data_IF_163821030236
#
_entry.id   IF_163821030236
#
_cell.length_a   1.000
_cell.length_b   1.000
_cell.length_c   1.000
_cell.angle_alpha   90.00
_cell.angle_beta   90.00
_cell.angle_gamma   90.00
#
_symmetry.space_group_name_H-M   'P 1'
#
loop_
_entity.id
_entity.type
_entity.pdbx_description
1 polymer ?
#
# COMPACT_ATOMS: atom_id res chain seq x y z
N UNK A 1 -23.88 -9.25 19.50
CA UNK A 1 -23.09 -8.64 19.09
C UNK A 1 -21.71 -9.28 20.10
N UNK A 2 -20.23 -9.99 19.62
CA UNK A 2 -19.51 -10.73 20.40
C UNK A 2 -18.27 -9.97 19.39
N UNK A 3 -17.39 -9.31 20.20
CA UNK A 3 -16.11 -9.17 20.01
C UNK A 3 -15.14 -10.15 20.44
N UNK A 4 -13.87 -10.54 19.05
CA UNK A 4 -12.70 -11.23 19.50
C UNK A 4 -11.70 -10.46 18.93
N UNK A 5 -10.96 -10.69 19.84
CA UNK A 5 -9.97 -9.46 20.24
C UNK A 5 -8.40 -9.95 19.36
N UNK A 6 -8.07 -10.97 18.73
CA UNK A 6 -7.17 -11.43 17.91
C UNK A 6 -7.85 -12.40 16.87
N UNK A 7 -7.10 -12.75 15.92
CA UNK A 7 -7.40 -13.22 14.51
C UNK A 7 -5.69 -13.13 14.36
N UNK A 8 -5.89 -14.81 13.74
CA UNK A 8 -4.65 -15.29 13.24
C UNK A 8 -4.55 -15.85 11.62
N UNK A 9 -4.07 -15.41 10.72
CA UNK A 9 -4.07 -15.85 9.35
C UNK A 9 -2.77 -16.11 9.19
N UNK A 10 -2.99 -16.67 7.61
CA UNK A 10 -2.04 -17.37 6.86
C UNK A 10 -0.83 -15.98 6.56
N UNK A 11 -1.68 -15.35 5.81
CA UNK A 11 -0.94 -13.76 5.17
C UNK A 11 -0.85 -12.25 6.48
N UNK A 12 -1.31 -12.18 7.16
CA UNK A 12 -1.15 -11.34 8.20
C UNK A 12 -2.29 -11.88 9.64
N UNK A 13 -1.74 -11.93 10.50
CA UNK A 13 -2.92 -11.47 12.15
C UNK A 13 -3.22 -10.29 11.93
N UNK A 14 -4.24 -10.57 13.42
CA UNK A 14 -4.88 -9.10 13.38
C UNK A 14 -5.11 -8.54 14.52
N UNK A 15 -5.42 -7.57 15.34
CA UNK A 15 -5.83 -7.23 16.82
C UNK A 15 -6.63 -6.27 16.66
N UNK A 16 -7.74 -6.44 17.28
CA UNK A 16 -9.03 -4.96 17.87
C UNK A 16 -8.42 -5.47 19.62
N UNK A 17 -8.07 -3.71 19.43
CA UNK A 17 -8.33 -3.14 20.65
C UNK A 17 -8.98 -2.56 21.36
N UNK A 18 -9.44 -1.88 22.58
CA UNK A 18 -10.28 -1.22 23.25
C UNK A 18 -9.05 -0.19 23.52
N UNK A 19 -9.53 1.26 22.92
CA UNK A 19 -9.00 2.61 23.56
C UNK A 19 -9.56 3.75 24.08
N UNK A 20 -10.20 3.30 25.58
CA UNK A 20 -10.93 3.50 25.92
C UNK A 20 -12.64 3.68 25.77
N UNK A 21 -13.26 4.03 26.56
CA UNK A 21 -14.87 3.70 25.83
C UNK A 21 -15.38 4.15 24.40
N UNK A 22 -14.93 4.79 23.34
CA UNK A 22 -15.23 6.01 22.41
C UNK A 22 -14.37 5.60 21.46
N UNK A 23 -12.99 4.18 21.19
CA UNK A 23 -12.31 3.89 20.05
C UNK A 23 -11.73 2.76 20.26
N UNK A 24 -11.39 2.21 19.37
CA UNK A 24 -10.35 0.82 18.95
C UNK A 24 -9.71 1.30 18.51
N UNK A 25 -8.26 0.23 18.49
CA UNK A 25 -7.26 0.46 17.40
C UNK A 25 -7.41 -0.90 16.78
N UNK A 26 -7.40 -1.02 15.52
CA UNK A 26 -7.54 -2.32 14.65
C UNK A 26 -6.00 -2.78 13.80
N UNK A 27 -5.22 -3.29 14.36
CA UNK A 27 -3.63 -3.42 14.02
C UNK A 27 -3.28 -4.64 13.21
N UNK A 28 -3.30 -4.48 11.83
CA UNK A 28 -3.24 -5.32 10.77
C UNK A 28 -1.23 -5.59 11.23
N UNK A 29 -0.91 -7.32 11.37
CA UNK A 29 0.15 -7.54 11.91
C UNK A 29 1.13 -8.53 10.83
N UNK A 30 2.27 -7.85 10.02
CA UNK A 30 3.48 -8.74 9.26
C UNK A 30 4.63 -8.93 9.85
N UNK A 31 4.75 -10.29 9.48
CA UNK A 31 6.31 -11.33 9.84
C UNK A 31 6.64 -11.13 8.24
N UNK A 32 7.94 -10.12 8.41
CA UNK A 32 8.17 -10.22 7.10
C UNK A 32 9.67 -10.89 6.99
N UNK A 33 9.84 -11.48 5.93
CA UNK A 33 11.29 -12.17 5.66
C UNK A 33 11.79 -11.03 4.34
N UNK A 34 13.10 -10.50 4.72
CA UNK A 34 13.46 -9.74 4.03
C UNK A 34 14.99 -10.70 3.41
N UNK A 35 14.82 -11.39 2.08
CA UNK A 35 15.58 -12.19 1.60
C UNK A 35 16.86 -10.92 1.00
N UNK A 36 18.01 -10.84 1.49
CA UNK A 36 18.95 -10.24 0.32
C UNK A 36 19.48 -11.11 -0.65
N UNK A 37 19.48 -10.62 -1.92
CA UNK A 37 19.43 -11.54 -3.00
C UNK A 37 21.28 -11.07 -3.41
N UNK A 38 21.86 -11.59 -3.31
CA UNK A 38 23.46 -11.40 -3.87
C UNK A 38 23.37 -12.32 -5.20
N UNK A 39 24.61 -12.18 -6.00
CA UNK A 39 24.76 -12.26 -6.96
C UNK A 39 24.69 -13.49 -7.36
N UNK A 40 25.20 -14.49 -6.56
CA UNK A 40 25.46 -16.20 -6.08
C UNK A 40 23.70 -16.56 -5.53
N UNK A 41 22.62 -16.43 -5.40
CA UNK A 41 21.61 -16.19 -4.76
C UNK A 41 20.86 -17.26 -5.89
N UNK A 42 20.20 -18.25 -5.34
CA UNK A 42 19.52 -18.95 -5.99
C UNK A 42 17.80 -18.80 -5.12
N UNK A 43 17.15 -18.18 -6.35
CA UNK A 43 15.34 -18.13 -5.79
C UNK A 43 14.67 -17.50 -7.04
N UNK A 44 13.32 -18.23 -6.78
CA UNK A 44 12.32 -17.72 -8.01
C UNK A 44 11.18 -16.75 -6.89
N UNK A 45 11.39 -15.65 -7.93
CA UNK A 45 9.76 -14.59 -6.76
C UNK A 45 8.76 -14.75 -7.70
N UNK A 46 9.09 -15.37 -8.72
CA UNK A 46 7.64 -15.53 -9.31
C UNK A 46 7.67 -16.94 -10.18
N UNK A 47 7.00 -17.98 -10.26
CA UNK A 47 6.99 -18.77 -11.41
C UNK A 47 5.67 -18.40 -12.46
N UNK A 48 4.97 -17.43 -12.12
CA UNK A 48 4.44 -17.29 -13.35
C UNK A 48 4.65 -15.71 -14.34
N UNK A 49 5.73 -14.82 -13.40
CA UNK A 49 6.32 -13.88 -14.31
C UNK A 49 7.92 -14.64 -14.93
N UNK A 50 8.19 -15.83 -14.55
CA UNK A 50 9.87 -16.14 -14.80
C UNK A 50 10.37 -15.44 -13.69
N UNK A 51 10.53 -14.69 -12.81
CA UNK A 51 10.93 -14.03 -12.29
C UNK A 51 12.01 -15.12 -11.08
N UNK A 52 13.71 -15.03 -11.60
CA UNK A 52 14.30 -15.82 -10.91
C UNK A 52 15.69 -15.49 -10.94
N UNK A 53 16.62 -15.59 -9.68
CA UNK A 53 17.92 -15.94 -9.52
C UNK A 53 18.84 -16.97 -9.56
N UNK A 54 19.71 -17.41 -11.20
CA UNK A 54 20.37 -18.55 -10.78
C UNK A 54 21.69 -18.74 -10.27
N UNK A 55 21.89 -18.18 -9.76
CA UNK A 55 23.27 -17.58 -9.27
C UNK A 55 24.54 -17.14 -9.79
N UNK A 56 24.47 -16.97 -11.41
CA UNK A 56 25.15 -16.78 -12.02
C UNK A 56 25.40 -15.31 -12.32
N UNK A 57 25.17 -14.62 -11.03
CA UNK A 57 24.68 -13.10 -10.90
C UNK A 57 23.79 -12.02 -12.33
N UNK A 58 22.68 -13.31 -12.34
CA UNK A 58 21.75 -12.56 -13.14
C UNK A 58 20.49 -12.75 -12.71
N UNK A 59 19.74 -11.53 -12.44
CA UNK A 59 18.10 -12.15 -12.60
C UNK A 59 17.35 -11.95 -14.11
N UNK A 60 16.36 -12.99 -13.94
CA UNK A 60 15.95 -13.21 -15.30
C UNK A 60 14.20 -12.54 -14.77
N UNK A 61 14.22 -11.93 -15.60
CA UNK A 61 12.49 -11.29 -15.54
C UNK A 61 11.86 -11.27 -16.76
N UNK A 62 11.03 -12.78 -17.58
CA UNK A 62 10.90 -12.89 -18.44
C UNK A 62 12.34 -12.64 -19.54
N UNK A 63 11.94 -11.99 -20.96
CA UNK A 63 13.25 -11.98 -21.70
C UNK A 63 14.36 -10.52 -21.43
N UNK A 64 14.15 -9.95 -20.21
CA UNK A 64 14.90 -8.89 -19.52
C UNK A 64 15.86 -9.87 -18.78
N UNK A 65 16.75 -9.49 -18.71
CA UNK A 65 18.18 -9.61 -17.43
C UNK A 65 18.66 -8.36 -17.07
N UNK A 66 18.58 -8.89 -15.64
CA UNK A 66 19.47 -7.94 -14.67
C UNK A 66 21.15 -8.14 -13.94
N UNK A 67 21.85 -7.46 -14.21
CA UNK A 67 23.15 -7.79 -13.57
C UNK A 67 22.97 -7.25 -11.76
N UNK A 68 23.01 -8.57 -11.04
CA UNK A 68 22.77 -8.12 -9.82
C UNK A 68 24.24 -7.57 -9.01
N UNK A 69 24.39 -6.60 -8.22
CA UNK A 69 25.29 -6.41 -7.40
C UNK A 69 25.49 -7.00 -6.14
N UNK A 70 26.98 -6.97 -5.97
CA UNK A 70 27.25 -7.27 -4.06
C UNK A 70 26.51 -6.58 -3.32
N UNK A 71 25.63 -6.63 -2.25
CA UNK A 71 25.75 -5.84 -1.15
C UNK A 71 26.41 -5.82 -0.34
N UNK A 72 26.80 -4.40 0.41
CA UNK A 72 27.53 -4.15 1.65
C UNK A 72 27.12 -4.55 2.94
N UNK A 73 27.41 -5.01 3.88
CA UNK A 73 26.94 -5.46 5.52
C UNK A 73 26.05 -4.33 5.79
N UNK A 74 26.48 -3.08 5.85
CA UNK A 74 26.01 -1.74 6.29
C UNK A 74 24.95 -1.53 5.13
N UNK A 75 25.01 -1.38 3.94
CA UNK A 75 23.99 -0.88 3.29
C UNK A 75 22.77 -1.69 3.57
N UNK A 76 23.12 -3.08 3.48
CA UNK A 76 21.83 -3.91 3.38
C UNK A 76 21.36 -3.94 4.85
N UNK A 77 21.83 -3.86 5.98
CA UNK A 77 21.37 -3.68 7.61
C UNK A 77 20.52 -1.43 7.41
N UNK A 78 21.26 -0.82 6.69
CA UNK A 78 20.50 0.19 6.52
C UNK A 78 19.11 0.42 6.26
N UNK A 79 19.28 -0.64 4.35
CA UNK A 79 18.01 -0.98 3.98
C UNK A 79 16.99 -1.36 5.27
N UNK A 80 17.40 -2.75 5.45
CA UNK A 80 16.48 -3.24 6.16
C UNK A 80 15.83 -2.21 7.08
N UNK A 81 16.45 -1.81 8.15
CA UNK A 81 16.12 -0.16 9.07
C UNK A 81 15.07 0.22 8.31
N UNK A 82 15.48 1.03 7.63
CA UNK A 82 14.98 1.47 6.78
C UNK A 82 13.36 1.45 6.31
N UNK A 83 12.87 0.07 5.53
CA UNK A 83 12.09 -0.59 5.10
C UNK A 83 10.76 -0.30 5.86
N UNK A 84 11.15 -0.85 7.22
CA UNK A 84 10.27 -0.91 8.51
C UNK A 84 9.65 0.45 8.21
N UNK A 85 10.26 1.36 8.87
CA UNK A 85 10.66 2.85 9.13
C UNK A 85 9.11 3.42 7.98
N UNK A 86 10.27 3.39 6.76
CA UNK A 86 9.54 3.80 5.81
C UNK A 86 7.85 3.25 5.56
N UNK A 87 7.41 2.41 5.26
CA UNK A 87 6.15 1.22 5.61
C UNK A 87 5.72 1.95 6.65
N UNK A 88 5.75 1.83 7.97
CA UNK A 88 5.22 2.74 8.81
C UNK A 88 4.70 3.72 9.11
N UNK A 89 5.65 4.79 8.45
CA UNK A 89 5.52 6.03 8.55
C UNK A 89 4.21 6.67 7.54
N UNK A 90 4.01 5.93 6.69
CA UNK A 90 3.29 6.11 5.64
C UNK A 90 1.92 5.13 6.26
N UNK A 91 1.24 4.47 6.15
CA UNK A 91 0.43 3.48 7.06
C UNK A 91 -0.38 3.04 7.90
N UNK A 92 1.22 3.37 9.27
CA UNK A 92 -0.16 3.14 10.33
C UNK A 92 -0.56 4.46 10.97
N UNK A 93 -1.84 4.24 11.50
CA UNK A 93 -2.47 5.11 12.03
C UNK A 93 -2.61 6.05 10.89
N UNK A 94 -2.83 6.02 9.86
CA UNK A 94 -2.91 7.42 8.79
C UNK A 94 -4.88 7.05 8.43
N UNK A 95 -5.78 6.33 8.64
CA UNK A 95 -6.47 6.08 8.84
C UNK A 95 -7.63 5.73 9.88
N UNK A 96 -9.10 6.34 9.86
CA UNK A 96 -9.79 6.18 11.36
C UNK A 96 -11.22 5.40 10.20
N UNK A 97 -11.61 4.86 11.04
CA UNK A 97 -12.95 4.25 10.91
C UNK A 97 -14.49 4.64 11.66
N UNK A 98 -15.65 5.48 10.62
CA UNK A 98 -16.68 5.74 11.42
C UNK A 98 -17.56 4.71 11.30
N UNK A 99 -18.20 4.11 12.08
CA UNK A 99 -19.64 3.69 12.16
C UNK A 99 -20.64 4.26 11.83
N UNK A 100 -21.31 3.55 11.19
CA UNK A 100 -22.74 3.71 10.74
C UNK A 100 -24.41 4.04 12.09
N UNK A 101 -23.24 3.33 12.79
CA UNK A 101 -24.50 3.65 14.32
C UNK A 101 -24.19 3.20 15.59
N UNK A 102 -24.26 3.33 16.76
CA UNK A 102 -23.84 2.70 17.58
C UNK A 102 -23.81 0.99 17.76
N UNK A 103 -22.46 0.75 18.16
CA UNK A 103 -22.54 -0.63 18.22
C UNK A 103 -21.57 -1.49 19.08
N UNK A 104 -20.52 -0.49 20.09
CA UNK A 104 -20.27 -1.06 21.01
C UNK A 104 -20.17 -0.82 22.61
N UNK A 105 -21.26 -1.68 23.31
CA UNK A 105 -21.21 -1.54 24.69
C UNK A 105 -20.14 -2.34 25.66
N UNK A 106 -19.52 -1.55 27.06
CA UNK A 106 -18.43 -1.99 27.40
C UNK A 106 -19.15 -3.12 28.21
N UNK A 107 -18.28 -4.24 28.46
CA UNK A 107 -18.36 -5.54 29.08
C UNK A 107 -19.10 -5.46 30.56
N UNK A 108 -19.85 -5.31 30.79
CA UNK A 108 -20.26 -5.22 32.69
C UNK A 108 -20.56 -3.90 33.05
N UNK A 109 -21.19 -2.98 31.62
CA UNK A 109 -21.42 -2.14 32.17
C UNK A 109 -23.51 -1.58 31.47
N UNK A 110 -24.24 -0.96 32.24
CA UNK A 110 -24.94 -0.53 31.81
C UNK A 110 -25.47 0.77 30.99
N UNK A 111 -24.09 0.73 30.16
CA UNK A 111 -24.09 2.39 29.72
C UNK A 111 -24.81 1.83 27.90
N UNK A 112 -25.44 2.93 27.56
CA UNK A 112 -26.00 2.59 26.12
C UNK A 112 -24.85 2.50 25.50
N UNK A 113 -25.36 1.29 24.07
CA UNK A 113 -23.83 1.37 23.35
C UNK A 113 -23.67 2.45 22.44
N UNK A 114 -22.03 2.72 22.22
CA UNK A 114 -21.77 3.95 21.77
C UNK A 114 -20.80 3.78 20.30
N UNK A 115 -21.29 4.85 19.29
CA UNK A 115 -20.69 4.91 17.86
C UNK A 115 -18.93 4.96 18.03
N UNK A 116 -18.30 3.93 18.33
CA UNK A 116 -16.96 3.63 18.72
C UNK A 116 -16.27 4.11 17.61
N UNK A 117 -15.30 4.48 17.06
CA UNK A 117 -14.27 4.57 15.83
C UNK A 117 -13.23 3.92 15.99
N UNK A 118 -12.71 3.22 14.98
CA UNK A 118 -11.31 2.81 14.89
C UNK A 118 -10.54 3.02 14.15
N UNK A 119 -9.26 3.30 15.00
CA UNK A 119 -7.92 4.01 14.07
C UNK A 119 -7.28 2.52 13.48
N UNK A 120 -6.67 2.79 12.12
CA UNK A 120 -6.18 1.54 11.55
C UNK A 120 -4.98 1.86 11.76
N UNK A 121 -4.17 0.50 12.30
CA UNK A 121 -3.02 0.48 12.78
C UNK A 121 -2.72 -0.98 11.99
N UNK A 122 -1.08 -0.78 11.99
CA UNK A 122 0.19 -1.08 10.88
C UNK A 122 0.86 -1.64 11.81
N UNK A 123 1.07 -2.94 12.49
CA UNK A 123 2.44 -3.82 13.00
C UNK A 123 3.44 -4.66 12.18
N UNK A 124 4.58 -4.03 11.87
CA UNK A 124 6.06 -4.83 11.25
C UNK A 124 6.61 -5.61 11.79
N UNK A 125 7.22 -6.70 11.70
CA UNK A 125 8.17 -7.74 12.43
C UNK A 125 8.95 -8.20 11.24
N UNK A 126 10.12 -7.93 11.35
CA UNK A 126 11.41 -8.52 10.41
C UNK A 126 11.70 -9.65 11.01
N UNK A 127 11.84 -11.08 10.15
CA UNK A 127 11.73 -12.21 10.76
C UNK A 127 13.01 -12.67 9.72
N UNK A 128 13.79 -13.68 10.32
CA UNK A 128 14.95 -13.97 9.44
C UNK A 128 14.58 -15.77 8.80
N UNK A 129 13.67 -15.76 8.95
CA UNK A 129 13.10 -17.36 8.08
C UNK A 129 11.73 -17.15 7.28
N UNK A 130 11.85 -18.22 6.36
CA UNK A 130 10.42 -18.08 6.02
C UNK A 130 9.54 -18.89 6.61
N UNK A 131 9.50 -19.69 7.15
CA UNK A 131 9.05 -20.47 8.15
C UNK A 131 7.32 -19.43 9.35
N UNK A 132 8.12 -18.57 9.71
CA UNK A 132 7.79 -17.56 9.84
C UNK A 132 6.87 -16.23 9.48
N UNK A 133 7.41 -16.09 8.52
CA UNK A 133 6.92 -14.73 7.67
C UNK A 133 5.42 -15.03 7.05
N UNK A 134 4.72 -14.36 7.46
CA UNK A 134 3.58 -13.97 6.35
C UNK A 134 4.11 -13.19 4.87
N UNK A 135 5.11 -12.98 4.48
CA UNK A 135 5.54 -12.12 3.40
C UNK A 135 6.95 -12.49 3.24
N UNK A 136 7.53 -12.78 2.09
CA UNK A 136 8.81 -13.24 1.67
C UNK A 136 9.12 -12.24 1.07
N UNK A 137 10.22 -10.93 1.04
CA UNK A 137 10.31 -10.24 0.28
C UNK A 137 11.91 -10.53 -0.18
N UNK A 138 12.37 -10.53 -1.80
CA UNK A 138 13.29 -10.88 -2.35
C UNK A 138 14.26 -9.34 -2.45
N UNK A 139 15.17 -9.07 -2.01
CA UNK A 139 15.85 -7.55 -2.61
C UNK A 139 16.89 -7.62 -3.04
N UNK A 140 16.90 -6.92 -4.77
CA UNK A 140 17.72 -7.09 -5.14
C UNK A 140 18.71 -5.74 -5.28
N UNK A 141 19.90 -5.81 -5.73
CA UNK A 141 20.39 -4.98 -6.16
C UNK A 141 21.18 -4.52 -7.82
N UNK A 142 20.02 -4.70 -8.57
CA UNK A 142 20.43 -4.35 -10.21
C UNK A 142 20.92 -3.23 -10.41
N UNK A 143 22.23 -3.15 -11.70
CA UNK A 143 22.88 -2.62 -12.02
C UNK A 143 21.65 -1.63 -13.05
N UNK A 144 21.04 -2.33 -13.23
CA UNK A 144 20.29 -1.53 -14.79
C UNK A 144 18.81 -0.69 -13.79
N UNK A 145 18.27 0.22 -14.21
CA UNK A 145 17.29 1.22 -13.00
C UNK A 145 15.91 0.68 -13.70
N UNK A 146 15.59 0.60 -14.49
CA UNK A 146 14.45 0.10 -15.25
C UNK A 146 13.63 -1.42 -14.67
N UNK A 147 14.24 -2.22 -13.58
CA UNK A 147 13.42 -3.01 -12.94
C UNK A 147 12.15 -2.55 -12.32
N UNK A 148 11.28 -3.20 -12.69
CA UNK A 148 9.49 -2.51 -12.21
C UNK A 148 9.49 -3.87 -10.98
N UNK A 149 9.56 -3.42 -9.29
CA UNK A 149 9.04 -3.95 -8.93
C UNK A 149 7.78 -4.46 -8.59
N UNK A 150 7.28 -5.67 -7.60
CA UNK A 150 6.11 -5.93 -7.42
C UNK A 150 5.91 -6.78 -6.13
N UNK A 151 4.47 -6.61 -5.78
CA UNK A 151 4.27 -7.71 -4.61
C UNK A 151 2.83 -8.63 -5.06
N UNK A 152 2.79 -9.28 -4.35
CA UNK A 152 1.64 -10.36 -5.08
C UNK A 152 1.35 -10.96 -3.44
N UNK A 153 0.39 -10.72 -2.90
CA UNK A 153 -0.23 -10.85 -1.46
C UNK A 153 -0.53 -12.57 -1.70
N UNK A 154 -1.17 -12.69 -2.38
CA UNK A 154 -1.74 -14.19 -2.66
C UNK A 154 -0.64 -15.31 -2.28
N UNK A 155 0.36 -15.35 -3.36
CA UNK A 155 1.50 -15.66 -3.11
C UNK A 155 2.49 -15.46 -1.98
N UNK A 156 2.35 -14.58 -1.08
CA UNK A 156 3.19 -13.79 -0.25
C UNK A 156 4.50 -13.51 -0.27
N UNK A 157 4.87 -13.01 -1.50
CA UNK A 157 5.72 -12.96 -2.10
C UNK A 157 6.24 -11.35 -2.74
N UNK A 158 7.27 -10.43 -2.97
CA UNK A 158 7.74 -9.68 -3.52
C UNK A 158 8.96 -9.21 -3.54
N UNK A 159 9.32 -8.76 -4.67
CA UNK A 159 10.51 -8.43 -5.42
C UNK A 159 11.02 -6.68 -5.82
N UNK A 160 11.75 -6.56 -4.51
CA UNK A 160 11.96 -4.90 -4.40
C UNK A 160 13.87 -4.82 -4.83
N UNK A 161 13.89 -3.54 -5.49
CA UNK A 161 15.53 -3.35 -5.72
C UNK A 161 15.64 -2.66 -4.33
N UNK A 162 17.48 -2.40 -4.02
CA UNK A 162 17.76 -1.07 -3.27
C UNK A 162 17.36 0.40 -3.24
N UNK A 163 16.47 0.66 -4.38
CA UNK A 163 16.31 1.84 -4.92
C UNK A 163 14.65 2.47 -4.36
N UNK A 164 13.70 1.25 -3.80
CA UNK A 164 12.57 1.24 -4.17
C UNK A 164 12.32 2.18 -2.99
N UNK A 165 12.74 2.30 -1.79
CA UNK A 165 12.31 2.97 -0.18
C UNK A 165 11.95 4.52 -1.30
N UNK A 166 12.86 4.86 -1.87
CA UNK A 166 12.65 6.15 -2.67
C UNK A 166 11.52 6.92 -3.08
N UNK A 167 11.56 7.75 -3.39
CA UNK A 167 10.50 8.42 -4.18
C UNK A 167 11.01 8.91 -5.81
N UNK A 168 10.26 8.19 -6.22
CA UNK A 168 10.61 8.31 -7.89
C UNK A 168 9.52 9.38 -8.66
N UNK A 169 10.01 10.00 -9.77
CA UNK A 169 9.22 10.90 -10.51
C UNK A 169 9.16 10.19 -11.45
N UNK A 170 7.76 9.98 -11.84
CA UNK A 170 7.49 9.48 -13.19
C UNK A 170 6.55 10.78 -14.20
N UNK A 171 6.69 11.22 -15.22
CA UNK A 171 6.11 11.99 -16.07
C UNK A 171 4.83 11.44 -17.17
N UNK A 172 3.70 11.83 -16.88
CA UNK A 172 2.46 11.16 -17.41
C UNK A 172 1.21 12.28 -18.16
N UNK A 173 1.27 11.89 -19.20
CA UNK A 173 -0.06 12.42 -19.81
C UNK A 173 -1.63 12.44 -18.73
N UNK A 174 -2.47 13.71 -18.92
CA UNK A 174 -2.56 13.44 -17.29
C UNK A 174 -4.12 14.37 -17.85
N UNK A 175 -5.13 13.93 -17.69
CA UNK A 175 -6.61 14.94 -18.32
C UNK A 175 -6.66 15.49 -17.02
N UNK A 176 -6.98 16.60 -17.71
CA UNK A 176 -7.56 17.56 -16.32
C UNK A 176 -8.13 19.08 -17.38
N UNK A 177 -9.99 18.87 -16.85
CA UNK A 177 -10.36 20.14 -16.87
C UNK A 177 -10.47 19.79 -18.92
N UNK A 178 -10.66 18.61 -19.38
CA UNK A 178 -10.94 18.58 -20.53
C UNK A 178 -9.35 18.58 -21.33
N UNK A 179 -8.81 19.16 -20.93
CA UNK A 179 -6.92 19.62 -21.52
C UNK A 179 -6.14 17.70 -21.25
N UNK A 180 -5.52 17.86 -22.10
CA UNK A 180 -4.41 16.85 -21.39
C UNK A 180 -3.29 17.33 -21.30
N UNK A 181 -2.51 17.16 -19.67
CA UNK A 181 -1.28 18.33 -19.51
C UNK A 181 -0.31 17.08 -19.29
N UNK A 182 1.47 17.56 -19.08
CA UNK A 182 2.42 16.59 -18.50
C UNK A 182 2.40 16.75 -17.18
N UNK A 183 1.92 15.92 -16.64
CA UNK A 183 2.15 15.70 -15.13
C UNK A 183 3.49 15.47 -14.42
N UNK A 184 4.18 15.75 -13.60
CA UNK A 184 5.02 14.65 -13.31
C UNK A 184 4.32 14.46 -11.66
N UNK A 185 4.42 13.06 -11.30
CA UNK A 185 3.67 12.28 -9.93
C UNK A 185 5.53 11.96 -9.39
N UNK A 186 5.14 12.35 -8.13
CA UNK A 186 6.36 11.44 -6.90
C UNK A 186 5.73 10.40 -6.74
N UNK A 187 6.02 8.95 -6.77
CA UNK A 187 5.92 7.65 -5.57
C UNK A 187 6.74 7.00 -5.24
N UNK A 188 6.57 6.60 -4.10
CA UNK A 188 7.66 5.55 -3.79
C UNK A 188 7.14 4.08 -4.19
N UNK A 189 8.06 3.35 -5.13
CA UNK A 189 7.49 1.78 -5.29
C UNK A 189 7.57 0.97 -4.30
N UNK A 190 7.87 0.67 -2.93
CA UNK A 190 7.60 0.02 -2.06
C UNK A 190 6.67 0.33 -1.30
N UNK A 191 5.49 1.73 -1.05
CA UNK A 191 4.91 2.18 -0.78
C UNK A 191 3.33 1.67 -1.30
N UNK A 192 3.46 1.69 -3.22
CA UNK A 192 2.50 1.22 -3.55
C UNK A 192 1.84 0.05 -4.00
N UNK A 193 3.23 -1.20 -4.29
CA UNK A 193 3.50 -2.50 -3.45
C UNK A 193 2.80 -2.99 -2.56
N UNK A 194 3.48 -2.27 -1.22
CA UNK A 194 2.56 -2.78 0.20
C UNK A 194 1.20 -2.40 0.16
N UNK A 195 0.75 -1.53 -0.69
CA UNK A 195 -0.99 -1.66 -0.84
C UNK A 195 -0.79 -2.64 -1.38
N UNK A 196 -0.38 -3.39 -2.54
CA UNK A 196 -0.93 -4.57 -3.24
C UNK A 196 -1.06 -5.53 -1.81
N UNK A 197 -0.14 -5.95 -1.16
CA UNK A 197 0.54 -6.93 0.61
C UNK A 197 -0.84 -6.66 0.94
N UNK A 198 -1.27 -5.57 1.23
CA UNK A 198 -2.73 -5.02 2.15
C UNK A 198 -3.84 -5.70 1.54
N UNK A 199 -3.78 -6.39 0.16
CA UNK A 199 -4.57 -6.20 -0.78
C UNK A 199 -5.40 -5.50 -1.24
N UNK A 200 -5.17 -4.23 -1.94
CA UNK A 200 -5.80 -2.90 -2.54
C UNK A 200 -4.91 -3.79 -3.81
N UNK A 201 -6.03 -3.41 -4.95
CA UNK A 201 -5.65 -3.32 -6.43
C UNK A 201 -5.53 -2.14 -6.17
N UNK A 202 -4.81 -1.47 -7.75
CA UNK A 202 -4.37 -0.37 -8.59
C UNK A 202 -5.92 0.49 -8.86
N UNK A 203 -5.98 1.88 -8.36
CA UNK A 203 -7.21 2.63 -8.86
C UNK A 203 -7.75 2.48 -9.88
N UNK A 204 -7.57 1.93 -10.76
CA UNK A 204 -8.44 2.05 -12.25
C UNK A 204 -8.88 0.30 -12.12
N UNK A 205 -8.65 -0.89 -11.32
CA UNK A 205 -8.58 -2.03 -11.55
C UNK A 205 -7.97 -2.57 -11.51
N UNK A 206 -7.94 -4.16 -12.07
CA UNK A 206 -7.00 -4.94 -12.37
C UNK A 206 -6.11 -5.33 -13.21
N UNK A 207 -4.68 -5.25 -13.26
CA UNK A 207 -4.11 -5.48 -14.48
C UNK A 207 -2.62 -4.54 -14.67
N UNK A 208 -1.49 -4.53 -14.71
CA UNK A 208 -0.45 -3.97 -15.15
C UNK A 208 -0.45 -2.28 -16.41
N UNK A 209 -1.78 -2.56 -16.44
CA UNK A 209 -1.79 -1.10 -18.00
C UNK A 209 -1.70 -0.01 -17.58
N UNK A 210 -1.20 0.86 -18.34
CA UNK A 210 -2.04 2.37 -18.06
C UNK A 210 -3.19 3.04 -17.62
N UNK A 211 -3.97 2.09 -18.00
CA UNK A 211 -5.43 2.50 -17.68
C UNK A 211 -5.78 2.02 -15.89
N UNK A 212 -4.86 0.97 -15.50
CA UNK A 212 -4.79 0.76 -14.40
C UNK A 212 -4.81 1.55 -13.44
N UNK A 213 -3.69 2.95 -13.39
CA UNK A 213 -3.35 4.08 -12.57
C UNK A 213 -4.08 4.79 -12.57
N UNK A 214 -5.62 4.92 -13.40
CA UNK A 214 -6.25 5.88 -13.24
C UNK A 214 -6.42 6.92 -14.44
N UNK A 215 -7.51 7.40 -14.78
CA UNK A 215 -7.90 7.86 -15.79
C UNK A 215 -7.65 9.49 -15.23
N UNK A 216 -7.89 10.00 -14.38
CA UNK A 216 -7.79 11.49 -14.10
C UNK A 216 -6.89 11.63 -12.90
N UNK A 217 -6.41 13.21 -12.89
CA UNK A 217 -5.80 13.53 -11.85
C UNK A 217 -6.03 13.43 -10.19
N UNK A 218 -6.99 12.95 -10.00
CA UNK A 218 -7.92 12.78 -8.83
C UNK A 218 -7.29 11.24 -8.63
N UNK A 219 -7.49 9.84 -9.66
CA UNK A 219 -7.54 9.29 -9.81
C UNK A 219 -5.64 8.65 -9.66
N UNK A 220 -5.01 9.16 -10.62
CA UNK A 220 -3.49 9.28 -10.21
C UNK A 220 -2.79 9.85 -9.73
N UNK A 221 -2.93 10.83 -8.43
CA UNK A 221 -2.58 11.33 -7.71
C UNK A 221 -2.78 9.83 -6.68
N UNK A 222 -3.40 9.37 -6.43
CA UNK A 222 -4.12 8.10 -5.14
C UNK A 222 -2.28 7.19 -5.44
N UNK A 223 -1.77 6.89 -4.12
CA UNK A 223 -0.89 6.10 -3.72
C UNK A 223 -0.92 4.17 -4.57
N UNK A 224 -2.46 3.91 -4.94
CA UNK A 224 -2.75 2.93 -5.43
C UNK A 224 -2.89 3.16 -7.28
N UNK A 225 -2.56 4.52 -7.53
CA UNK A 225 -2.14 5.42 -8.82
C UNK A 225 -0.85 5.60 -9.38
N UNK A 226 -0.51 6.65 -9.92
CA UNK A 226 0.76 7.18 -10.10
C UNK A 226 1.28 7.94 -9.33
N UNK A 227 1.35 8.26 -7.77
CA UNK A 227 0.86 9.55 -7.00
C UNK A 227 1.59 8.42 -5.04
N UNK A 228 1.45 9.52 -4.62
CA UNK A 228 1.57 9.05 -2.97
C UNK A 228 0.46 9.64 -1.95
N UNK A 229 -0.83 9.89 -2.76
CA UNK A 229 -1.78 10.25 -1.83
C UNK A 229 -2.72 9.25 -1.71
N UNK A 230 -3.05 9.00 -0.22
CA UNK A 230 -3.70 8.37 0.79
C UNK A 230 -5.56 8.86 0.25
N UNK A 231 -6.11 7.99 -0.26
CA UNK A 231 -7.93 8.07 0.06
C UNK A 231 -8.28 7.31 0.77
N UNK A 232 -9.47 7.76 1.06
CA UNK A 232 -10.35 6.56 1.77
C UNK A 232 -10.91 4.98 1.46
N UNK A 233 -10.39 4.98 0.28
CA UNK A 233 -10.70 3.29 -0.24
C UNK A 233 -9.24 2.55 0.18
N UNK A 234 -8.40 2.97 0.80
CA UNK A 234 -6.81 2.67 0.90
C UNK A 234 -7.19 1.78 2.45
N UNK A 235 -8.07 1.61 2.93
CA UNK A 235 -8.89 1.36 4.83
C UNK A 235 -9.88 0.10 4.24
N UNK A 236 -9.72 0.03 2.85
CA UNK A 236 -10.22 -1.70 2.53
C UNK A 236 -9.73 -2.50 3.29
N UNK A 237 -8.43 -2.81 3.83
CA UNK A 237 -7.72 -4.39 4.34
C UNK A 237 -8.06 -4.28 5.85
N UNK A 238 -8.18 -2.86 6.42
CA UNK A 238 -9.31 -3.00 7.86
C UNK A 238 -10.71 -3.47 8.04
N UNK A 239 -11.35 -2.86 6.83
CA UNK A 239 -12.76 -3.37 6.77
C UNK A 239 -13.11 -4.65 6.73
N UNK A 240 -12.42 -5.26 5.72
CA UNK A 240 -12.22 -6.61 5.21
C UNK A 240 -12.11 -7.45 6.55
N UNK A 241 -11.07 -6.93 7.37
CA UNK A 241 -10.02 -7.64 8.59
C UNK A 241 -11.57 -7.83 10.01
N UNK A 242 -12.22 -6.51 9.95
CA UNK A 242 -12.87 -6.15 11.11
C UNK A 242 -14.31 -7.34 11.03
N UNK A 243 -14.31 -8.40 10.43
CA UNK A 243 -15.50 -9.38 10.14
C UNK A 243 -15.08 -9.98 10.80
N UNK A 244 -13.43 -10.15 10.90
CA UNK A 244 -13.22 -11.25 11.94
C UNK A 244 -13.46 -11.20 13.72
N UNK A 245 -13.48 -10.38 13.65
CA UNK A 245 -13.67 -9.35 14.84
C UNK A 245 -14.97 -9.19 15.27
N UNK A 246 -15.92 -8.19 15.01
CA UNK A 246 -16.85 -7.95 15.25
C UNK A 246 -17.93 -9.22 14.61
N UNK A 247 -18.48 -10.24 15.61
CA UNK A 247 -19.59 -10.98 15.11
C UNK A 247 -21.09 -10.91 15.34
N UNK A 248 -21.40 -10.56 14.56
CA UNK A 248 -23.00 -9.98 14.76
C UNK A 248 -23.98 -11.47 15.36
N UNK A 249 -25.14 -10.64 15.97
CA UNK A 249 -25.83 -12.28 16.05
C UNK A 249 -26.95 -11.95 14.78
N UNK A 250 -27.67 -13.23 14.69
CA UNK A 250 -28.58 -13.18 13.51
C UNK A 250 -29.88 -12.04 13.98
N UNK A 251 -30.39 -11.38 13.00
CA UNK A 251 -30.91 -10.46 12.87
C UNK A 251 -30.95 -8.43 13.01
N UNK A 252 -29.41 -8.87 13.85
CA UNK A 252 -28.79 -7.51 13.65
C UNK A 252 -28.86 -6.56 13.00
N UNK A 253 -29.35 -5.20 12.74
CA UNK A 253 -29.31 -4.20 11.63
C UNK A 253 -27.86 -4.27 10.90
N UNK A 254 -28.06 -4.08 9.94
CA UNK A 254 -26.09 -3.76 9.28
C UNK A 254 -25.45 -2.80 9.92
N UNK A 255 -24.04 -3.24 10.41
CA UNK A 255 -23.17 -2.68 10.79
C UNK A 255 -22.35 -1.95 9.64
N UNK A 256 -21.87 -1.14 9.23
CA UNK A 256 -21.10 -0.70 8.54
C UNK A 256 -20.13 0.73 8.69
N UNK A 257 -18.83 0.45 8.09
CA UNK A 257 -17.71 1.81 8.32
C UNK A 257 -17.43 2.35 7.40
N UNK A 258 -17.48 3.62 7.17
CA UNK A 258 -17.20 4.73 6.50
C UNK A 258 -15.25 4.96 6.76
N UNK A 259 -14.71 5.42 6.25
CA UNK A 259 -13.18 5.33 6.31
C UNK A 259 -12.76 7.25 6.19
N UNK A 260 -11.93 7.77 6.69
CA UNK A 260 -11.26 8.51 6.11
C UNK A 260 -9.72 9.22 6.77
N UNK A 261 -9.13 9.41 5.76
CA UNK A 261 -7.45 9.72 6.22
C UNK A 261 -7.54 10.70 6.97
N UNK A 262 -6.92 10.46 8.53
CA UNK A 262 -6.35 11.31 9.80
C UNK A 262 -5.24 12.01 9.94
N UNK A 263 -3.96 11.97 8.75
CA UNK A 263 -2.76 11.60 8.73
C UNK A 263 -2.73 13.21 8.09
N UNK A 264 -1.83 14.09 8.17
CA UNK A 264 -1.79 14.79 7.17
C UNK A 264 -0.73 14.18 5.52
N UNK A 265 -1.34 14.87 4.72
CA UNK A 265 -0.68 14.16 3.33
C UNK A 265 -0.29 15.49 2.51
N UNK A 266 1.34 15.19 2.28
CA UNK A 266 1.87 16.12 1.05
C UNK A 266 1.42 15.40 -0.09
N UNK A 267 0.54 16.01 -1.15
CA UNK A 267 0.34 15.79 -2.41
C UNK A 267 1.26 16.46 -2.80
N UNK A 268 1.81 15.29 -3.91
CA UNK A 268 3.49 15.55 -4.28
C UNK A 268 3.28 15.39 -5.99
N UNK A 269 2.60 16.09 -6.99
CA UNK A 269 2.50 16.29 -8.16
C UNK A 269 2.95 17.62 -8.92
N UNK A 270 3.58 17.64 -10.03
CA UNK A 270 3.75 18.84 -10.62
C UNK A 270 2.93 18.57 -11.93
N UNK A 271 2.27 19.93 -12.19
CA UNK A 271 1.25 19.83 -13.82
C UNK A 271 2.66 21.38 -14.47
N UNK A 272 3.12 20.42 -15.66
CA UNK A 272 4.12 21.69 -16.18
C UNK A 272 3.32 22.28 -17.13
N UNK A 273 2.18 21.76 -17.78
CA UNK A 273 1.41 22.66 -18.47
C UNK A 273 0.17 23.42 -17.63
N UNK A 274 0.12 23.64 -16.87
CA UNK A 274 -0.34 24.77 -15.62
C UNK A 274 -0.72 26.20 -16.10
N UNK A 275 -2.02 26.76 -16.74
CA UNK A 275 -1.41 27.97 -16.86
C UNK A 275 -2.22 29.18 -15.87
N UNK A 276 -2.07 29.86 -15.43
CA UNK A 276 -3.23 30.35 -14.72
C UNK A 276 -4.72 30.89 -15.57
N UNK A 277 -5.66 31.12 -15.00
CA UNK A 277 -7.18 31.46 -15.12
C UNK A 277 -6.82 32.80 -15.82
N UNK A 278 -6.38 33.88 -15.48
CA UNK A 278 -6.09 34.84 -16.11
C UNK A 278 -4.94 34.90 -17.00
N UNK A 279 -4.29 33.72 -17.86
CA UNK A 279 -3.67 33.67 -18.71
C UNK A 279 -4.18 33.10 -19.61
N UNK A 280 -5.68 32.15 -19.75
CA UNK A 280 -6.62 31.79 -20.41
C UNK A 280 -6.97 32.90 -21.40
N UNK A 281 -5.88 32.72 -22.32
CA UNK A 281 -7.28 33.66 -23.96
C UNK A 281 -8.79 32.93 -23.76
N UNK A 282 -9.71 34.02 -23.62
CA UNK A 282 -11.00 33.74 -23.30
C UNK A 282 -10.86 33.58 -25.24
N UNK A 283 -11.29 31.79 -25.63
CA UNK A 283 -11.82 31.59 -26.64
C UNK A 283 -12.56 32.52 -27.47
N UNK A 284 -11.82 33.12 -28.30
CA UNK A 284 -12.36 34.50 -29.42
C UNK A 284 -13.93 33.94 -29.86
N UNK A 285 -14.59 34.16 -29.18
CA UNK A 285 -16.00 34.15 -29.86
C UNK A 285 -15.94 34.85 -31.39
N UNK A 286 -15.90 33.63 -32.36
CA UNK A 286 -16.34 33.74 -33.74
C UNK A 286 -17.75 34.07 -33.95
N UNK A 287 -17.58 35.12 -33.90
CA UNK A 287 -19.22 35.67 -34.49
C UNK A 287 -19.34 35.93 -35.71
N UNK A 288 -20.30 35.79 -35.90
CA UNK A 288 -20.61 35.47 -37.82
C UNK A 288 -19.95 36.95 -38.52
#
# INVERSE_FOLDING_TARGET
MEIHASHSGLDRDSRLTPRGARAFDLILQYRMELVRCEPTTHFNASAASRVFGTGDGLLHDGARRFHLERWENDEWLAYRENFARVILRYWDRTLELAPNRPWYQRPGTQDAPEAARITCGLALTLVDTAAQAHQRYFIIKPRETNFRPFANAQRRVGLFTHRDLAMRRQIWLTPIDGAVHNVLFMQSPVLHEFGHTLGLGHIGGHGSGEWAYGASLAEQQDIMGLGNRLSAGAARPWIAQLSHHVIRARAEPPLSFSARVIAPQLVSYWDYDWVPEWRRRPATASGP
#
